data_IF_483741343737
#
_entry.id   IF_483741343737
#
_cell.length_a   1.000
_cell.length_b   1.000
_cell.length_c   1.000
_cell.angle_alpha   90.00
_cell.angle_beta   90.00
_cell.angle_gamma   90.00
#
_symmetry.space_group_name_H-M   'P 1'
#
loop_
_entity.id
_entity.type
_entity.pdbx_description
1 polymer ?
#
# COMPACT_ATOMS: atom_id res chain seq x y z
N UNK A 1 11.90 8.22 -33.10
CA UNK A 1 11.62 7.04 -32.29
C UNK A 1 10.55 6.87 -30.87
N UNK A 2 9.09 6.73 -31.30
CA UNK A 2 8.32 6.65 -30.04
C UNK A 2 8.61 5.45 -29.67
N UNK A 3 8.61 5.38 -28.45
CA UNK A 3 8.22 3.58 -27.37
C UNK A 3 6.67 3.13 -27.67
N UNK A 4 6.50 2.45 -28.81
CA UNK A 4 4.97 2.22 -28.81
C UNK A 4 4.86 0.85 -27.42
N UNK A 5 5.62 0.79 -26.53
CA UNK A 5 4.88 -0.04 -25.45
C UNK A 5 4.99 0.47 -24.47
N UNK A 6 4.14 1.67 -23.78
CA UNK A 6 3.75 2.43 -22.82
C UNK A 6 2.50 1.71 -23.22
N UNK A 7 1.99 0.85 -22.62
CA UNK A 7 0.08 0.56 -22.47
C UNK A 7 -0.45 1.11 -21.10
N UNK A 8 -1.47 1.57 -20.82
CA UNK A 8 -2.45 2.14 -19.94
C UNK A 8 -2.12 0.98 -19.03
N UNK A 9 -2.24 1.21 -17.67
CA UNK A 9 -2.85 0.48 -16.78
C UNK A 9 -4.18 0.37 -16.62
N UNK A 10 -4.99 -0.89 -16.64
CA UNK A 10 -6.14 -1.21 -16.65
C UNK A 10 -6.69 -1.92 -15.41
N UNK A 11 -5.49 -2.44 -14.64
CA UNK A 11 -5.70 -3.11 -13.63
C UNK A 11 -4.53 -2.96 -12.91
N UNK A 12 -4.95 -3.16 -11.02
CA UNK A 12 -3.75 -3.04 -10.09
C UNK A 12 -4.08 -4.29 -9.27
N UNK A 13 -2.95 -5.62 -8.84
CA UNK A 13 -3.21 -6.63 -7.80
C UNK A 13 -2.13 -6.50 -6.87
N UNK A 14 -2.80 -6.50 -5.74
CA UNK A 14 -2.05 -6.26 -4.73
C UNK A 14 -2.12 -7.67 -4.06
N UNK A 15 -1.12 -8.49 -3.71
CA UNK A 15 -1.31 -9.43 -2.89
C UNK A 15 -0.46 -9.05 -1.72
N UNK A 16 -0.97 -9.77 -0.57
CA UNK A 16 -0.26 -9.79 0.46
C UNK A 16 -0.32 -11.09 1.50
N UNK A 17 0.57 -11.08 2.39
CA UNK A 17 0.56 -12.21 3.44
C UNK A 17 -0.20 -11.96 5.03
N UNK A 18 -0.86 -11.25 4.97
CA UNK A 18 -1.49 -10.62 6.58
C UNK A 18 -2.37 -11.64 6.86
N UNK A 19 -3.22 -11.35 7.78
CA UNK A 19 -4.48 -12.15 8.83
C UNK A 19 -5.35 -12.37 7.51
N UNK A 20 -5.93 -11.63 6.52
CA UNK A 20 -6.79 -11.53 5.81
C UNK A 20 -8.38 -11.21 6.03
N UNK A 21 -9.10 -11.55 5.68
CA UNK A 21 -10.25 -10.87 6.35
C UNK A 21 -11.22 -12.23 6.30
N UNK A 22 -10.86 -12.51 7.79
CA UNK A 22 -11.61 -12.65 9.05
C UNK A 22 -13.09 -12.27 9.28
N UNK A 23 -14.10 -12.77 9.98
CA UNK A 23 -15.30 -12.26 10.58
C UNK A 23 -15.13 -10.73 10.57
N UNK A 24 -14.28 -10.59 11.85
CA UNK A 24 -14.13 -9.36 11.89
C UNK A 24 -13.21 -7.97 11.40
N UNK A 25 -11.87 -8.51 10.63
CA UNK A 25 -12.13 -7.84 9.53
C UNK A 25 -12.91 -7.59 8.24
N UNK A 26 -13.69 -8.25 8.12
CA UNK A 26 -14.96 -8.15 6.90
C UNK A 26 -15.63 -7.42 7.43
N UNK A 27 -16.08 -7.47 8.18
CA UNK A 27 -17.07 -6.50 9.37
C UNK A 27 -16.75 -5.28 9.29
N UNK A 28 -15.15 -4.89 9.50
CA UNK A 28 -15.09 -3.87 9.86
C UNK A 28 -14.61 -2.99 8.22
N UNK A 29 -14.38 -3.47 7.27
CA UNK A 29 -14.24 -3.82 5.70
C UNK A 29 -15.79 -3.39 5.31
N UNK A 30 -16.70 -3.92 5.42
CA UNK A 30 -18.16 -3.51 5.26
C UNK A 30 -18.86 -2.24 5.64
N UNK A 31 -18.43 -2.12 6.96
CA UNK A 31 -18.79 -0.61 8.43
C UNK A 31 -18.21 -0.01 7.52
N UNK A 32 -18.73 1.18 7.28
CA UNK A 32 -18.60 2.80 7.09
C UNK A 32 -17.97 3.79 7.98
N UNK A 33 -16.69 4.19 8.02
CA UNK A 33 -16.09 5.05 8.69
C UNK A 33 -15.84 4.04 9.85
N UNK A 34 -15.63 3.03 10.07
CA UNK A 34 -15.07 1.93 10.77
C UNK A 34 -14.39 2.23 11.92
N UNK A 35 -14.50 1.96 13.20
CA UNK A 35 -13.10 2.24 14.18
C UNK A 35 -12.10 1.52 14.47
N UNK A 36 -12.27 0.11 13.82
CA UNK A 36 -11.74 -1.66 14.31
C UNK A 36 -10.32 -1.04 14.59
N UNK A 37 -9.63 0.01 13.61
CA UNK A 37 -8.43 0.19 13.55
C UNK A 37 -7.21 1.62 13.67
N UNK A 38 -8.79 2.35 14.65
CA UNK A 38 -8.68 3.63 14.61
C UNK A 38 -7.08 3.74 15.87
N UNK A 39 -6.66 3.07 16.38
CA UNK A 39 -5.27 3.43 17.39
C UNK A 39 -4.15 3.26 16.14
N UNK A 40 -4.04 2.66 15.24
CA UNK A 40 -3.38 2.39 14.24
C UNK A 40 -3.64 3.96 13.34
N UNK A 41 -4.40 4.98 13.66
CA UNK A 41 -4.41 6.24 12.95
C UNK A 41 -5.19 5.22 11.79
N UNK A 42 -6.08 4.49 11.34
CA UNK A 42 -6.98 4.37 10.46
C UNK A 42 -8.21 5.29 10.64
N UNK A 43 -8.86 5.59 9.81
CA UNK A 43 -10.09 6.29 9.57
C UNK A 43 -11.19 5.33 9.07
N UNK A 44 -11.08 4.27 8.24
CA UNK A 44 -12.15 3.50 7.69
C UNK A 44 -12.62 4.25 6.70
N UNK A 45 -11.94 4.82 5.48
CA UNK A 45 -12.29 5.24 4.52
C UNK A 45 -11.48 4.79 3.49
N UNK A 46 -10.35 5.00 3.53
CA UNK A 46 -9.36 4.95 2.91
C UNK A 46 -10.17 3.74 1.36
N UNK A 47 -10.74 2.63 1.96
CA UNK A 47 -11.13 1.96 0.37
C UNK A 47 -11.54 2.41 -0.61
N UNK A 48 -12.46 3.61 0.06
CA UNK A 48 -13.14 4.57 -0.86
C UNK A 48 -12.69 5.40 -2.19
N UNK A 49 -11.28 5.39 -1.98
CA UNK A 49 -10.34 5.86 -2.87
C UNK A 49 -10.00 4.68 -4.13
N UNK A 50 -10.30 3.58 -3.46
CA UNK A 50 -10.47 2.42 -4.46
C UNK A 50 -11.01 2.93 -5.41
N UNK A 51 -12.93 3.10 -5.19
CA UNK A 51 -13.93 3.08 -5.68
C UNK A 51 -13.93 4.80 -6.78
N UNK A 52 -13.14 5.67 -6.48
CA UNK A 52 -12.46 6.94 -6.72
C UNK A 52 -11.54 6.89 -7.85
N UNK A 53 -10.74 5.85 -8.37
CA UNK A 53 -9.94 5.68 -8.96
C UNK A 53 -10.29 4.27 -10.36
N UNK A 54 -10.68 3.89 -9.26
CA UNK A 54 -11.33 2.09 -10.28
C UNK A 54 -12.72 2.15 -10.23
N UNK A 55 -13.15 1.20 -11.31
CA UNK A 55 -14.29 0.86 -11.54
C UNK A 55 -15.04 0.01 -10.36
N UNK A 56 -14.09 -1.22 -9.80
CA UNK A 56 -14.65 -2.13 -9.37
C UNK A 56 -13.44 -2.58 -8.46
N UNK A 57 -13.96 -3.44 -7.36
CA UNK A 57 -12.46 -3.89 -6.31
C UNK A 57 -13.30 -5.88 -6.47
N UNK A 58 -11.95 -6.55 -6.69
CA UNK A 58 -12.81 -7.83 -6.23
C UNK A 58 -11.42 -8.46 -5.30
N UNK A 59 -12.09 -9.05 -4.23
CA UNK A 59 -11.18 -9.95 -3.18
C UNK A 59 -11.77 -11.28 -2.97
N UNK A 60 -10.03 -11.88 -3.12
CA UNK A 60 -10.04 -13.27 -2.73
C UNK A 60 -9.19 -12.82 -1.24
N UNK A 61 -9.60 -13.60 -0.32
CA UNK A 61 -8.97 -14.17 1.07
C UNK A 61 -9.03 -15.38 1.61
N UNK A 62 -8.02 -15.58 2.19
CA UNK A 62 -6.98 -17.14 2.68
C UNK A 62 -7.20 -16.49 4.20
N UNK A 63 -7.97 -17.41 5.09
CA UNK A 63 -7.72 -16.61 6.16
C UNK A 63 -7.71 -18.20 7.31
N UNK A 64 -7.81 -17.96 8.51
CA UNK A 64 -7.38 -19.03 9.47
C UNK A 64 -8.95 -18.23 10.32
N UNK A 65 -9.53 -19.38 10.32
CA UNK A 65 -10.45 -19.30 11.66
C UNK A 65 -11.06 -20.99 12.04
N UNK A 66 -11.00 -20.84 13.56
CA UNK A 66 -11.39 -22.11 14.05
C UNK A 66 -9.94 -22.94 14.20
N UNK A 67 -9.23 -22.63 13.59
CA UNK A 67 -7.92 -23.88 12.99
C UNK A 67 -8.23 -24.35 12.08
N UNK A 68 -9.25 -23.58 10.93
CA UNK A 68 -9.85 -24.40 9.61
C UNK A 68 -8.77 -22.93 8.45
N UNK A 69 -8.66 -23.25 7.37
CA UNK A 69 -8.24 -22.89 5.93
C UNK A 69 -9.92 -22.53 5.42
N UNK A 70 -10.02 -20.92 5.22
CA UNK A 70 -11.05 -20.88 4.57
C UNK A 70 -10.82 -19.73 3.61
N UNK A 71 -11.65 -19.84 2.90
CA UNK A 71 -11.57 -18.75 1.48
C UNK A 71 -12.81 -17.41 1.82
N UNK A 72 -12.40 -16.29 1.50
CA UNK A 72 -13.75 -15.30 1.24
C UNK A 72 -13.27 -14.95 -0.43
N UNK A 73 -14.58 -14.45 -0.96
CA UNK A 73 -14.37 -14.14 -1.96
C UNK A 73 -15.69 -12.60 -1.39
N UNK A 74 -15.39 -11.22 -2.52
CA UNK A 74 -16.78 -10.32 -2.29
C UNK A 74 -16.15 -9.56 -3.75
N UNK A 75 -17.05 -8.48 -3.96
CA UNK A 75 -16.94 -7.49 -4.69
C UNK A 75 -17.39 -6.35 -4.37
N UNK A 76 -16.90 -5.19 -4.39
CA UNK A 76 -16.87 -4.11 -3.82
C UNK A 76 -17.21 -2.57 -5.22
N UNK A 77 -17.79 -2.18 -4.96
CA UNK A 77 -18.11 -1.36 -6.39
C UNK A 77 -19.34 0.17 -5.46
N UNK A 78 -19.10 0.94 -6.66
CA UNK A 78 -20.14 2.30 -5.94
C UNK A 78 -21.74 1.83 -6.03
N UNK A 79 -22.20 1.39 -6.76
CA UNK A 79 -23.49 1.09 -6.89
C UNK A 79 -24.12 -0.12 -5.87
N UNK A 80 -23.19 -0.80 -5.53
CA UNK A 80 -23.71 -2.70 -4.73
C UNK A 80 -23.11 -2.51 -3.01
N UNK A 81 -22.06 -1.49 -3.02
CA UNK A 81 -21.05 -1.26 -1.89
C UNK A 81 -20.38 -2.61 -1.69
N UNK A 82 -20.62 -3.60 -0.48
CA UNK A 82 -19.92 -5.02 -0.60
C UNK A 82 -21.18 -6.16 -1.08
N UNK A 83 -20.72 -6.91 -1.88
CA UNK A 83 -21.84 -8.00 -2.75
C UNK A 83 -21.09 -9.10 -3.07
N UNK A 84 -21.83 -10.21 -3.36
CA UNK A 84 -21.42 -11.57 -4.10
C UNK A 84 -20.40 -12.19 -3.20
N UNK A 85 -20.52 -11.88 -1.53
CA UNK A 85 -19.78 -12.64 -0.69
C UNK A 85 -20.04 -13.75 -0.55
N UNK A 86 -18.85 -14.70 -0.80
CA UNK A 86 -18.85 -16.26 -1.02
C UNK A 86 -17.68 -16.51 0.85
N UNK A 87 -18.09 -17.71 1.12
CA UNK A 87 -16.65 -18.48 2.38
C UNK A 87 -16.94 -19.85 1.84
N UNK A 88 -15.86 -20.71 1.54
CA UNK A 88 -15.62 -21.93 1.48
C UNK A 88 -14.34 -22.27 1.84
N UNK A 89 -14.29 -23.35 2.95
CA UNK A 89 -13.58 -24.16 3.55
C UNK A 89 -12.24 -24.51 2.31
N UNK A 90 -11.26 -24.76 3.11
CA UNK A 90 -9.60 -25.21 2.07
C UNK A 90 -8.96 -25.87 2.91
N UNK A 91 -8.05 -26.81 1.92
CA UNK A 91 -7.21 -27.55 2.34
C UNK A 91 -6.27 -27.05 3.46
N UNK A 92 -5.45 -27.17 4.22
CA UNK A 92 -4.49 -27.27 5.03
C UNK A 92 -3.14 -26.66 4.60
N UNK A 93 -3.25 -27.04 3.57
CA UNK A 93 -1.71 -26.74 2.76
C UNK A 93 -1.44 -25.72 2.02
N UNK A 94 -2.65 -24.82 1.66
CA UNK A 94 -2.50 -23.53 0.85
C UNK A 94 -2.43 -22.73 1.83
N UNK A 95 -1.67 -21.52 1.21
CA UNK A 95 -1.09 -20.42 1.99
C UNK A 95 -2.03 -19.12 2.40
N UNK A 96 -1.96 -19.19 3.48
CA UNK A 96 -2.88 -17.66 4.03
C UNK A 96 -2.64 -16.30 3.16
N UNK A 97 -3.22 -15.71 2.20
CA UNK A 97 -3.06 -14.82 1.35
C UNK A 97 -4.78 -13.98 1.44
N UNK A 98 -4.07 -12.60 0.88
CA UNK A 98 -4.93 -11.77 0.46
C UNK A 98 -4.70 -11.15 -0.71
N UNK A 99 -5.81 -11.05 -2.03
CA UNK A 99 -5.65 -10.25 -3.18
C UNK A 99 -6.76 -9.70 -3.27
N UNK A 100 -6.13 -8.90 -3.24
CA UNK A 100 -7.28 -7.45 -3.79
C UNK A 100 -6.62 -6.90 -5.53
N UNK A 101 -7.77 -6.73 -6.10
CA UNK A 101 -7.70 -6.71 -7.65
C UNK A 101 -8.59 -5.43 -8.08
N UNK A 102 -7.87 -4.68 -8.22
CA UNK A 102 -8.55 -2.57 -8.58
C UNK A 102 -8.77 -2.93 -10.19
N UNK A 103 -10.00 -3.08 -10.33
CA UNK A 103 -10.62 -3.48 -12.07
C UNK A 103 -11.06 -1.70 -12.67
N UNK A 104 -10.33 -2.12 -13.76
CA UNK A 104 -11.11 -0.37 -14.97
C UNK A 104 -10.43 0.79 -14.15
N UNK A 105 -9.10 1.13 -14.39
CA UNK A 105 -8.69 2.20 -14.41
C UNK A 105 -9.66 3.58 -14.91
N UNK A 106 -10.31 3.91 -14.31
CA UNK A 106 -10.93 5.20 -15.11
C UNK A 106 -10.01 5.87 -15.48
N UNK A 107 -10.94 6.63 -16.75
CA UNK A 107 -10.29 7.23 -17.80
C UNK A 107 -10.07 8.81 -17.32
N UNK A 108 -10.34 9.71 -16.57
CA UNK A 108 -9.71 10.68 -15.89
C UNK A 108 -8.41 10.87 -14.86
N UNK A 109 -8.05 9.14 -14.60
CA UNK A 109 -6.49 8.98 -14.23
C UNK A 109 -5.54 8.80 -14.85
N UNK A 110 -6.10 7.78 -16.05
CA UNK A 110 -5.06 7.01 -17.10
C UNK A 110 -4.39 7.90 -17.54
N UNK A 111 -4.31 9.46 -17.60
CA UNK A 111 -3.18 10.21 -18.50
C UNK A 111 -2.67 10.85 -17.33
N UNK A 112 -2.94 10.68 -16.00
CA UNK A 112 -1.54 10.83 -14.34
C UNK A 112 -0.57 9.44 -14.35
N UNK A 113 -1.58 8.61 -14.30
CA UNK A 113 -0.94 7.46 -13.86
C UNK A 113 0.47 7.04 -14.65
N UNK A 114 1.48 6.91 -13.76
CA UNK A 114 2.65 6.26 -13.94
C UNK A 114 2.49 4.96 -15.07
N UNK A 115 2.98 5.07 -16.17
CA UNK A 115 3.06 3.65 -16.58
C UNK A 115 4.46 2.84 -16.64
N UNK A 116 4.99 3.27 -16.38
CA UNK A 116 6.55 2.58 -15.95
C UNK A 116 6.59 2.10 -14.67
N UNK A 117 7.26 0.60 -14.42
CA UNK A 117 7.31 0.35 -13.29
C UNK A 117 8.42 0.88 -12.45
N UNK A 118 9.50 1.32 -12.69
CA UNK A 118 10.65 1.86 -12.11
C UNK A 118 9.87 3.47 -11.57
N UNK A 119 9.00 4.21 -12.08
CA UNK A 119 8.15 5.13 -11.67
C UNK A 119 7.51 4.98 -11.00
N UNK A 120 6.81 3.60 -10.67
CA UNK A 120 5.94 3.31 -9.88
C UNK A 120 6.28 2.86 -8.33
N UNK A 121 7.42 1.99 -8.65
CA UNK A 121 7.98 1.82 -7.96
C UNK A 121 8.71 2.84 -6.46
N UNK A 122 9.48 3.85 -7.65
CA UNK A 122 10.01 5.13 -6.72
C UNK A 122 8.66 5.10 -6.63
N UNK A 123 7.45 5.85 -6.69
CA UNK A 123 6.73 6.49 -5.84
C UNK A 123 6.17 5.59 -4.72
N UNK A 124 5.99 4.46 -4.24
CA UNK A 124 5.48 3.86 -3.47
C UNK A 124 6.74 3.79 -2.39
N UNK A 125 7.90 4.13 -3.26
CA UNK A 125 9.06 4.29 -2.27
C UNK A 125 9.12 5.54 -1.37
N UNK A 126 9.15 6.18 -2.04
CA UNK A 126 8.40 7.81 -1.66
C UNK A 126 7.77 7.54 -0.64
N UNK A 127 6.23 7.02 -1.10
CA UNK A 127 5.68 7.03 0.10
C UNK A 127 5.95 6.66 1.65
N UNK A 128 6.37 5.05 1.24
CA UNK A 128 6.38 4.35 2.45
C UNK A 128 7.62 5.13 3.01
N UNK A 129 8.49 5.45 2.65
CA UNK A 129 9.86 6.40 2.56
C UNK A 129 10.46 6.08 4.67
N UNK A 130 9.58 6.62 5.33
CA UNK A 130 9.65 6.73 6.83
C UNK A 130 9.37 5.45 7.17
N UNK A 131 8.95 4.38 6.71
CA UNK A 131 8.69 2.90 7.19
C UNK A 131 10.21 2.75 6.48
N UNK A 132 10.54 2.45 5.47
CA UNK A 132 12.08 1.74 5.16
C UNK A 132 13.00 2.59 6.20
N UNK A 133 13.08 3.73 6.62
CA UNK A 133 14.11 4.43 7.45
C UNK A 133 13.96 3.89 9.16
N UNK A 134 13.33 3.85 9.10
CA UNK A 134 12.78 3.06 10.37
C UNK A 134 12.87 1.47 10.63
N UNK A 135 13.54 0.86 9.74
CA UNK A 135 13.70 -0.60 9.11
C UNK A 135 12.09 -1.06 9.56
N UNK A 136 10.72 -0.60 9.57
CA UNK A 136 9.69 -1.02 9.42
C UNK A 136 8.71 -1.39 8.55
N UNK A 137 9.39 -1.30 7.32
CA UNK A 137 8.47 -1.32 5.85
C UNK A 137 8.47 -3.16 6.38
N UNK A 138 7.22 -3.34 5.46
CA UNK A 138 7.26 -4.41 4.80
C UNK A 138 8.15 -4.74 3.63
N UNK A 139 8.13 -6.13 3.34
CA UNK A 139 8.98 -6.49 2.08
C UNK A 139 8.40 -6.40 0.88
N UNK A 140 8.22 -5.10 -0.04
CA UNK A 140 7.29 -4.94 -0.62
C UNK A 140 7.91 -5.22 -2.46
N UNK A 141 7.24 -5.41 -3.60
CA UNK A 141 7.49 -6.10 -4.78
C UNK A 141 6.87 -5.55 -5.80
N UNK A 142 7.12 -4.80 -6.97
CA UNK A 142 6.27 -4.27 -7.85
C UNK A 142 6.92 -5.14 -9.16
N UNK A 143 5.79 -5.58 -9.62
CA UNK A 143 6.09 -6.59 -10.95
C UNK A 143 4.84 -6.22 -12.13
N UNK A 144 5.37 -6.23 -13.09
CA UNK A 144 4.62 -5.84 -14.45
C UNK A 144 4.81 -7.36 -15.57
N UNK A 145 4.42 -7.47 -16.95
CA UNK A 145 4.97 -8.94 -17.36
C UNK A 145 6.16 -9.11 -17.85
N UNK A 146 7.07 -8.02 -17.72
CA UNK A 146 8.39 -7.78 -18.25
C UNK A 146 9.63 -7.85 -16.88
N UNK A 147 9.09 -6.78 -16.33
CA UNK A 147 10.26 -6.40 -15.36
C UNK A 147 9.25 -6.72 -13.50
N UNK A 148 10.73 -7.26 -12.92
CA UNK A 148 10.28 -7.25 -11.42
C UNK A 148 11.18 -5.94 -10.39
N UNK A 149 10.92 -4.97 -9.56
CA UNK A 149 11.28 -4.44 -8.64
C UNK A 149 11.21 -4.58 -7.16
N UNK A 150 12.20 -4.92 -6.48
CA UNK A 150 12.39 -5.14 -5.29
C UNK A 150 12.33 -3.79 -4.47
N UNK A 151 12.04 -3.08 -3.56
CA UNK A 151 11.93 -1.98 -2.99
C UNK A 151 12.83 -1.58 -2.21
N UNK A 152 13.36 -2.99 -1.40
CA UNK A 152 14.23 -3.04 -0.31
C UNK A 152 15.72 -2.87 -1.68
N UNK A 153 15.77 -3.49 -2.28
CA UNK A 153 17.41 -2.86 -3.07
C UNK A 153 17.02 -1.77 -3.90
N UNK A 154 15.86 -1.57 -4.13
CA UNK A 154 15.92 0.32 -4.91
C UNK A 154 16.60 1.15 -3.77
N UNK A 155 15.38 0.99 -2.53
CA UNK A 155 15.90 1.66 -1.10
C UNK A 155 17.32 2.07 -1.08
N UNK A 156 17.98 0.50 -0.95
CA UNK A 156 19.53 0.41 -0.37
C UNK A 156 20.63 1.13 -1.53
N UNK A 157 20.21 0.68 -2.91
CA UNK A 157 20.37 1.24 -4.19
C UNK A 157 20.79 2.82 -4.28
N UNK A 158 19.90 3.35 -4.12
CA UNK A 158 19.36 4.73 -3.80
C UNK A 158 19.66 6.13 -2.87
N UNK A 159 19.66 5.41 -1.57
CA UNK A 159 19.78 5.68 -0.72
C UNK A 159 20.73 5.10 0.79
N UNK A 160 21.09 4.18 0.77
CA UNK A 160 22.30 3.14 1.64
C UNK A 160 21.69 3.83 2.86
N UNK A 161 22.71 3.17 3.65
CA UNK A 161 23.07 3.02 5.14
C UNK A 161 23.80 4.27 5.94
N UNK A 162 23.27 5.40 4.97
CA UNK A 162 23.78 6.76 5.62
C UNK A 162 23.19 7.68 6.76
N UNK A 163 21.94 6.86 7.17
CA UNK A 163 21.15 7.63 8.16
C UNK A 163 22.23 8.24 9.34
N UNK A 164 21.67 9.58 9.88
CA UNK A 164 22.02 9.59 11.22
C UNK A 164 20.71 9.78 12.10
N UNK A 165 20.53 8.88 13.11
CA UNK A 165 19.32 9.12 13.79
C UNK A 165 19.79 9.94 14.91
N UNK A 166 19.24 11.02 15.76
CA UNK A 166 19.67 12.13 16.76
C UNK A 166 18.19 12.03 17.30
N UNK A 167 18.34 11.87 18.77
CA UNK A 167 17.59 11.99 19.92
C UNK A 167 17.33 13.60 20.14
N UNK A 168 16.24 14.09 19.90
CA UNK A 168 15.91 15.60 20.48
C UNK A 168 15.21 15.34 21.11
N UNK A 169 15.40 16.06 22.85
CA UNK A 169 14.38 16.16 23.96
C UNK A 169 13.68 17.65 23.59
N UNK A 170 13.07 17.64 23.66
CA UNK A 170 11.74 19.11 23.73
C UNK A 170 11.13 18.89 25.07
N UNK A 171 11.19 19.75 25.94
CA UNK A 171 9.79 19.99 27.18
C UNK A 171 9.43 18.61 27.98
N UNK A 172 10.84 17.31 27.68
CA UNK A 172 10.18 16.13 28.04
C UNK A 172 10.16 15.01 27.29
N UNK A 173 9.69 15.66 26.12
CA UNK A 173 9.55 14.44 24.70
C UNK A 173 10.18 14.38 23.88
N UNK A 174 11.04 13.02 23.76
CA UNK A 174 12.25 12.64 23.12
C UNK A 174 11.51 12.49 21.39
N UNK A 175 12.27 13.45 20.77
CA UNK A 175 11.90 12.86 19.04
C UNK A 175 13.03 12.74 18.28
N UNK A 176 12.77 11.33 17.96
CA UNK A 176 13.90 11.11 16.76
C UNK A 176 13.85 11.87 15.39
N UNK A 177 15.21 12.56 15.61
CA UNK A 177 15.74 13.02 13.92
C UNK A 177 15.98 12.34 13.23
N UNK A 178 15.56 12.54 12.65
CA UNK A 178 16.41 11.69 10.86
C UNK A 178 16.95 12.65 10.28
N UNK A 179 18.41 12.24 9.64
CA UNK A 179 18.89 13.40 8.90
C UNK A 179 19.93 12.30 7.77
N UNK A 180 19.57 12.56 6.45
CA UNK A 180 20.03 11.47 5.82
C UNK A 180 20.66 12.46 4.11
N UNK A 181 22.09 12.63 3.77
CA UNK A 181 22.26 13.33 2.81
C UNK A 181 22.16 12.76 1.29
N UNK A 182 21.40 13.12 0.96
CA UNK A 182 21.23 12.54 -0.84
C UNK A 182 21.77 13.50 -1.89
N UNK A 183 22.97 13.17 -1.73
CA UNK A 183 24.18 13.93 -2.50
C UNK A 183 23.83 15.57 -2.44
N UNK A 184 23.27 16.58 -3.15
CA UNK A 184 23.36 17.51 -3.58
C UNK A 184 21.63 18.47 -3.30
N UNK A 185 20.67 17.55 -2.76
CA UNK A 185 19.66 17.20 -2.56
C UNK A 185 19.37 17.26 -0.87
N UNK A 186 18.87 18.46 -0.28
CA UNK A 186 17.93 17.73 1.19
C UNK A 186 16.83 17.92 1.19
N UNK A 187 15.89 16.70 1.78
CA UNK A 187 14.78 16.58 1.82
C UNK A 187 14.88 16.97 3.90
N UNK A 188 13.33 17.51 3.54
CA UNK A 188 12.96 18.29 4.96
C UNK A 188 11.72 16.86 4.83
N UNK A 189 11.25 16.84 6.03
CA UNK A 189 9.95 16.16 6.03
C UNK A 189 9.37 16.90 7.06
N UNK A 190 8.52 17.34 6.86
CA UNK A 190 7.37 18.30 7.70
C UNK A 190 6.09 17.44 8.53
N UNK A 191 5.34 17.30 9.26
CA UNK A 191 4.28 16.68 9.63
C UNK A 191 3.01 17.86 9.29
N UNK A 192 2.57 17.65 8.52
CA UNK A 192 1.43 18.42 8.19
C UNK A 192 0.21 17.32 8.22
N UNK A 193 -1.01 17.84 9.30
CA UNK A 193 -2.33 16.96 9.65
C UNK A 193 -2.05 15.49 9.63
N UNK A 194 -0.89 14.95 10.19
CA UNK A 194 -0.54 13.74 10.31
C UNK A 194 0.28 12.92 9.38
N UNK A 195 -0.17 13.42 8.54
CA UNK A 195 0.99 13.06 7.09
C UNK A 195 2.45 13.46 6.89
N UNK A 196 3.35 12.60 6.48
CA UNK A 196 4.89 13.40 6.56
C UNK A 196 4.59 13.96 4.95
N UNK A 197 5.31 14.73 4.91
CA UNK A 197 5.30 15.86 3.20
C UNK A 197 6.84 16.22 3.45
N UNK A 198 7.66 15.24 2.19
CA UNK A 198 8.47 15.63 1.67
C UNK A 198 9.15 17.05 1.05
N UNK A 199 9.47 17.95 1.85
CA UNK A 199 9.68 19.38 1.05
C UNK A 199 11.10 18.89 0.46
N UNK A 200 11.37 19.14 -1.35
CA UNK A 200 12.54 19.30 -1.66
C UNK A 200 13.03 21.02 -1.66
N UNK A 201 14.06 21.43 -0.46
CA UNK A 201 14.46 22.78 -0.86
C UNK A 201 16.20 22.39 -1.66
N UNK A 202 15.98 23.44 -3.03
CA UNK A 202 17.12 23.62 -3.83
C UNK A 202 17.93 24.32 -3.08
#
# INVERSE_FOLDING_TARGET
>A
LFNQWETDIENIIIVDNGIGFDDENYNSFDTYASEYKIQKGCKGVGRMLWLKAFCSVSIESIFVEEDKKKCRTFLFDANHAVHDMKVKELSSDVLQTTKVRLNGLREQYKGNCPKKLDTIAKNILNHCFTYYVLGKAPKIIVRDERDIIDIDELYKENIGDNIKIDDIDIKGTTFKFLCQSLGCTTYLFDKNNGEYQCKIER
#
